data_IF_753496487311
#
_entry.id   IF_753496487311
#
_cell.length_a   1.000
_cell.length_b   1.000
_cell.length_c   1.000
_cell.angle_alpha   90.00
_cell.angle_beta   90.00
_cell.angle_gamma   90.00
#
_symmetry.space_group_name_H-M   'P 1'
#
loop_
_entity.id
_entity.type
_entity.pdbx_description
1 polymer ?
#
# COMPACT_ATOMS: atom_id res chain seq x y z
N UNK A 1 5.57 -18.33 -5.77
CA UNK A 1 6.73 -17.90 -5.36
C UNK A 1 6.70 -16.80 -4.91
N UNK A 2 8.26 -16.44 -4.77
CA UNK A 2 9.02 -15.01 -4.88
C UNK A 2 8.93 -14.40 -6.68
N UNK A 3 9.02 -14.87 -7.33
CA UNK A 3 8.52 -14.27 -8.28
C UNK A 3 7.31 -13.58 -8.75
N UNK A 4 6.00 -14.27 -8.26
CA UNK A 4 4.76 -13.51 -7.98
C UNK A 4 4.31 -12.42 -7.17
N UNK A 5 5.12 -12.30 -6.04
CA UNK A 5 5.42 -11.53 -5.09
C UNK A 5 6.06 -10.59 -6.00
N UNK A 6 6.77 -10.14 -6.44
CA UNK A 6 7.88 -8.94 -6.99
C UNK A 6 6.92 -8.45 -7.75
N UNK A 7 6.11 -8.83 -8.43
CA UNK A 7 4.82 -8.21 -9.53
C UNK A 7 4.14 -7.53 -8.60
N UNK A 8 3.45 -8.29 -7.65
CA UNK A 8 2.51 -7.32 -6.65
C UNK A 8 2.86 -6.96 -6.24
N UNK A 9 4.32 -6.69 -5.78
CA UNK A 9 5.19 -5.74 -4.89
C UNK A 9 5.28 -4.69 -5.66
N UNK A 10 5.67 -4.51 -7.16
CA UNK A 10 5.85 -3.55 -7.86
C UNK A 10 4.43 -2.30 -7.99
N UNK A 11 3.34 -3.13 -8.10
CA UNK A 11 2.25 -2.50 -7.95
C UNK A 11 1.78 -1.81 -6.78
N UNK A 12 2.01 -2.58 -6.06
CA UNK A 12 1.32 -1.99 -4.75
C UNK A 12 2.37 -1.20 -4.14
N UNK A 13 3.76 -0.89 -4.33
CA UNK A 13 4.90 -0.12 -3.71
C UNK A 13 4.56 1.23 -4.74
N UNK A 14 4.68 1.10 -5.63
CA UNK A 14 3.78 2.41 -6.84
C UNK A 14 2.88 3.13 -5.75
N UNK A 15 1.76 2.79 -5.16
CA UNK A 15 0.92 3.22 -4.64
C UNK A 15 0.99 3.77 -2.89
N UNK A 16 2.12 3.35 -2.22
CA UNK A 16 2.26 3.53 -1.09
C UNK A 16 2.64 4.85 -0.84
N UNK A 17 2.59 5.72 0.24
CA UNK A 17 2.78 7.12 0.98
C UNK A 17 3.38 6.93 1.65
N UNK A 18 3.62 5.44 2.34
CA UNK A 18 5.18 5.10 2.99
C UNK A 18 5.08 4.06 3.09
N UNK A 19 5.91 3.52 3.94
CA UNK A 19 5.87 1.59 4.39
C UNK A 19 6.30 1.15 5.69
N UNK A 20 5.90 -0.03 6.24
CA UNK A 20 6.58 -0.22 7.11
C UNK A 20 7.06 -1.69 6.57
N UNK A 21 8.63 -1.43 6.63
CA UNK A 21 9.47 -2.62 6.71
C UNK A 21 9.72 -3.71 8.08
N UNK A 22 8.82 -4.71 7.74
CA UNK A 22 8.89 -5.92 8.69
C UNK A 22 10.52 -6.81 8.82
N UNK A 23 11.41 -6.53 9.56
CA UNK A 23 12.32 -7.67 9.87
C UNK A 23 12.08 -8.61 10.75
N UNK A 24 12.52 -10.06 11.01
CA UNK A 24 13.02 -10.37 12.08
C UNK A 24 13.87 -10.63 12.68
N UNK A 25 13.95 -10.38 14.28
CA UNK A 25 15.20 -9.63 15.17
C UNK A 25 16.24 -10.98 14.87
N UNK A 26 15.67 -12.27 15.10
CA UNK A 26 16.37 -13.68 14.90
C UNK A 26 17.31 -13.93 13.30
N UNK A 27 16.42 -13.06 12.27
CA UNK A 27 17.61 -13.28 10.58
C UNK A 27 18.42 -12.40 10.49
N UNK A 28 17.86 -11.14 11.30
CA UNK A 28 18.57 -9.93 10.13
C UNK A 28 17.95 -9.29 9.16
N UNK A 29 18.93 -8.65 8.38
CA UNK A 29 19.14 -8.41 7.15
C UNK A 29 19.01 -9.47 6.24
N UNK A 30 18.36 -9.31 5.08
CA UNK A 30 18.52 -10.77 4.80
C UNK A 30 18.19 -9.96 3.38
N UNK A 31 18.74 -11.35 2.07
CA UNK A 31 18.73 -10.89 0.60
C UNK A 31 17.25 -10.36 0.42
N UNK A 32 16.22 -10.64 0.55
CA UNK A 32 14.79 -10.27 0.19
C UNK A 32 14.33 -8.83 0.92
N UNK A 33 15.18 -8.88 1.80
CA UNK A 33 15.02 -7.57 2.81
C UNK A 33 15.68 -6.38 1.10
N UNK A 34 17.07 -6.53 0.93
CA UNK A 34 17.94 -5.96 0.15
C UNK A 34 16.78 -5.18 -1.10
N UNK A 35 15.93 -6.43 -1.65
CA UNK A 35 15.78 -6.43 -2.57
C UNK A 35 14.27 -5.47 -2.25
N UNK A 36 13.29 -5.65 -1.14
CA UNK A 36 12.46 -4.52 -0.90
C UNK A 36 12.38 -3.12 -0.86
N UNK A 37 13.98 -3.02 -0.20
CA UNK A 37 14.65 -1.52 0.01
C UNK A 37 14.83 -0.82 -0.91
N UNK A 38 15.67 -1.95 -1.85
CA UNK A 38 15.70 -1.38 -3.72
C UNK A 38 14.71 -1.14 -4.22
N UNK A 39 13.83 -1.96 -4.33
CA UNK A 39 12.32 -1.60 -5.10
C UNK A 39 11.99 -0.33 -4.40
N UNK A 40 11.47 -0.45 -3.08
CA UNK A 40 11.03 0.82 -2.47
C UNK A 40 11.27 1.74 -3.05
N UNK A 41 12.61 2.03 -2.96
CA UNK A 41 13.22 3.27 -3.73
C UNK A 41 13.31 3.63 -5.25
N UNK A 42 13.18 2.26 -5.76
CA UNK A 42 12.88 3.03 -7.07
C UNK A 42 11.76 3.38 -7.46
N UNK A 43 10.45 2.65 -6.94
CA UNK A 43 9.25 3.76 -6.85
C UNK A 43 9.05 4.36 -6.15
N UNK A 44 9.82 5.32 -5.62
CA UNK A 44 9.70 6.33 -5.17
C UNK A 44 8.85 6.59 -3.79
N UNK A 45 9.12 5.59 -3.08
CA UNK A 45 8.43 5.22 -1.51
C UNK A 45 9.41 6.13 -1.07
N UNK A 46 8.66 7.40 -0.34
CA UNK A 46 9.32 8.51 0.43
C UNK A 46 9.96 8.34 1.47
N UNK A 47 9.26 7.68 2.46
CA UNK A 47 9.52 7.14 3.96
C UNK A 47 9.27 5.81 4.42
N UNK A 48 10.03 5.19 4.98
CA UNK A 48 9.81 4.12 5.83
C UNK A 48 10.19 4.07 6.93
N UNK A 49 9.65 3.16 7.93
CA UNK A 49 9.24 2.91 9.44
C UNK A 49 10.26 1.49 9.32
N UNK A 50 11.04 0.90 10.42
CA UNK A 50 11.20 -0.56 10.46
C UNK A 50 10.56 -1.37 11.52
N UNK A 51 10.07 -2.28 11.43
CA UNK A 51 9.23 -2.90 12.92
C UNK A 51 10.61 -4.19 12.79
N UNK A 52 11.15 -4.30 14.01
CA UNK A 52 12.21 -5.31 14.04
C UNK A 52 10.76 -6.51 15.10
N UNK A 53 10.21 -7.41 14.46
CA UNK A 53 9.42 -8.63 14.56
C UNK A 53 10.34 -9.19 15.69
N UNK A 54 9.63 -10.34 16.11
CA UNK A 54 10.27 -11.85 16.93
C UNK A 54 11.47 -11.72 17.76
N UNK A 55 11.33 -10.32 18.78
CA UNK A 55 12.36 -9.83 19.69
C UNK A 55 12.28 -10.89 20.80
N UNK A 56 11.23 -11.45 21.15
CA UNK A 56 10.81 -12.84 21.98
C UNK A 56 11.49 -14.14 21.76
N UNK A 57 11.85 -14.35 20.77
CA UNK A 57 12.52 -15.28 20.30
C UNK A 57 14.49 -15.20 20.25
N UNK A 58 14.27 -14.04 20.67
CA UNK A 58 16.29 -13.68 21.00
C UNK A 58 16.29 -14.12 23.02
N UNK A 59 15.56 -14.23 23.24
CA UNK A 59 15.38 -14.59 24.77
C UNK A 59 16.12 -13.55 25.92
N UNK A 60 16.25 -12.38 25.50
CA UNK A 60 16.76 -11.41 26.45
C UNK A 60 18.06 -11.50 25.85
N UNK A 61 18.42 -11.86 24.59
CA UNK A 61 19.81 -11.30 24.07
C UNK A 61 19.41 -9.94 23.57
N UNK A 62 19.76 -9.42 24.38
CA UNK A 62 20.06 -7.84 23.73
C UNK A 62 21.58 -7.28 23.39
N UNK A 63 22.40 -8.14 23.53
CA UNK A 63 23.81 -7.43 22.11
C UNK A 63 23.55 -7.94 20.79
N UNK A 64 22.88 -9.21 20.40
CA UNK A 64 22.20 -9.42 19.07
C UNK A 64 21.34 -8.53 19.05
N UNK A 65 20.29 -8.21 19.57
CA UNK A 65 19.24 -7.42 18.81
C UNK A 65 20.03 -6.06 18.67
N UNK A 66 20.94 -5.30 19.49
CA UNK A 66 21.82 -3.82 18.95
C UNK A 66 22.37 -4.35 18.03
N UNK A 67 22.83 -5.49 17.55
CA UNK A 67 23.94 -5.61 16.21
C UNK A 67 22.98 -5.94 15.41
N UNK A 68 21.55 -6.52 15.13
CA UNK A 68 20.78 -6.44 14.43
C UNK A 68 20.08 -4.94 14.08
N UNK A 69 19.99 -4.66 15.10
CA UNK A 69 19.74 -2.71 14.81
C UNK A 69 20.66 -2.05 13.95
N UNK A 70 21.96 -2.32 14.35
CA UNK A 70 23.05 -1.54 13.39
C UNK A 70 23.05 -1.79 12.10
N UNK A 71 22.76 -3.51 11.70
CA UNK A 71 22.56 -3.84 10.61
C UNK A 71 21.78 -3.27 9.36
N UNK A 72 20.56 -2.98 10.35
CA UNK A 72 19.53 -2.51 9.26
C UNK A 72 19.38 -1.46 9.26
N UNK A 73 20.02 -0.13 10.25
CA UNK A 73 20.15 1.07 9.88
C UNK A 73 20.99 1.58 9.34
N UNK A 74 22.00 0.62 8.82
CA UNK A 74 23.13 0.53 7.66
C UNK A 74 22.88 0.56 6.50
N UNK A 75 21.61 -0.55 6.56
CA UNK A 75 21.44 -1.56 5.01
C UNK A 75 20.19 0.01 4.50
N UNK A 76 19.67 0.47 5.50
CA UNK A 76 18.25 1.37 4.79
C UNK A 76 19.07 2.26 4.18
N UNK A 77 20.06 2.87 5.03
CA UNK A 77 21.28 4.30 4.51
C UNK A 77 21.39 4.18 3.35
N UNK A 78 21.81 2.43 3.28
CA UNK A 78 22.96 2.08 1.94
C UNK A 78 21.86 2.29 0.99
N UNK A 79 20.43 1.97 0.99
CA UNK A 79 19.55 2.22 -0.13
C UNK A 79 18.93 3.35 0.37
N UNK A 80 19.40 4.33 0.56
CA UNK A 80 19.14 6.23 0.28
C UNK A 80 18.01 6.24 1.10
N UNK A 81 17.53 5.87 1.99
CA UNK A 81 16.73 6.07 3.33
C UNK A 81 17.32 7.14 4.35
N UNK A 82 16.65 7.86 5.44
CA UNK A 82 16.95 8.81 6.58
C UNK A 82 17.45 7.97 7.65
N UNK A 83 18.69 8.31 8.26
CA UNK A 83 19.12 7.96 9.05
C UNK A 83 18.25 8.05 10.70
N UNK A 84 17.22 9.19 10.35
CA UNK A 84 16.95 9.01 11.39
C UNK A 84 15.25 8.31 11.11
N UNK A 85 15.44 6.72 10.41
CA UNK A 85 14.12 5.89 10.19
C UNK A 85 13.85 5.92 11.60
N UNK A 86 12.55 5.53 11.90
CA UNK A 86 12.40 4.91 13.17
C UNK A 86 12.61 3.54 13.23
N UNK A 87 13.13 3.10 14.40
CA UNK A 87 12.94 1.22 14.51
C UNK A 87 12.54 0.92 15.30
N UNK A 88 11.09 0.25 15.29
CA UNK A 88 10.41 -0.32 16.69
C UNK A 88 10.47 -1.59 16.57
N UNK A 89 10.86 -2.45 18.29
CA UNK A 89 11.38 -3.37 18.34
C UNK A 89 10.06 -4.16 19.05
N UNK A 90 9.43 -5.31 18.50
CA UNK A 90 8.63 -5.94 19.05
C UNK A 90 8.36 -7.68 18.81
N UNK A 91 7.06 -7.69 19.55
CA UNK A 91 6.67 -9.39 19.20
C UNK A 91 5.20 -9.56 18.74
N UNK A 92 4.91 -9.25 17.59
CA UNK A 92 3.81 -9.18 16.93
C UNK A 92 3.18 -10.71 17.32
N UNK A 93 3.36 -11.95 17.58
CA UNK A 93 3.01 -12.89 18.12
C UNK A 93 2.29 -12.70 19.10
N UNK A 94 3.36 -12.24 20.60
CA UNK A 94 2.94 -11.86 21.92
C UNK A 94 1.54 -10.78 22.05
N UNK A 95 1.71 -9.44 20.95
CA UNK A 95 0.88 -8.41 20.93
C UNK A 95 -0.89 -9.30 20.24
N UNK A 96 -0.76 -10.42 19.40
CA UNK A 96 -2.08 -10.80 19.04
C UNK A 96 -2.15 -11.59 19.95
N UNK A 97 -1.71 -13.01 20.55
CA UNK A 97 -1.95 -13.73 21.67
C UNK A 97 -2.51 -13.33 22.91
N UNK A 98 -1.79 -12.39 23.23
CA UNK A 98 -1.35 -12.20 24.95
C UNK A 98 -1.81 -10.40 24.67
N UNK A 99 -2.81 -10.05 23.99
CA UNK A 99 -3.14 -8.56 23.99
C UNK A 99 -4.20 -7.99 25.53
N UNK A 100 -4.14 -9.26 26.18
CA UNK A 100 -4.44 -8.75 27.84
C UNK A 100 -3.16 -8.20 28.63
N UNK A 101 -2.19 -8.12 28.32
CA UNK A 101 -0.95 -7.77 28.67
C UNK A 101 -0.49 -6.73 27.69
N UNK A 102 -0.71 -5.15 28.38
CA UNK A 102 -0.50 -3.82 27.91
C UNK A 102 1.08 -3.87 27.63
N UNK A 103 1.97 -4.50 28.08
CA UNK A 103 3.49 -4.75 27.78
C UNK A 103 3.70 -5.34 26.47
N UNK A 104 2.77 -6.35 26.18
CA UNK A 104 2.98 -6.92 24.70
C UNK A 104 2.29 -6.46 23.87
N UNK A 105 1.45 -5.54 23.59
CA UNK A 105 0.80 -4.17 23.03
C UNK A 105 1.87 -3.08 22.67
N UNK A 106 1.99 -2.57 23.30
CA UNK A 106 3.09 -1.37 23.74
C UNK A 106 3.76 -1.17 22.15
N UNK A 107 4.70 -2.30 21.44
CA UNK A 107 5.02 -2.17 20.40
C UNK A 107 4.37 -1.90 19.44
N UNK A 108 3.11 -2.10 18.99
CA UNK A 108 2.00 -1.93 18.44
C UNK A 108 1.58 -0.29 18.15
N UNK A 109 1.54 0.11 19.36
CA UNK A 109 0.81 1.18 20.16
C UNK A 109 2.17 2.33 19.47
N UNK A 110 3.71 2.51 19.57
CA UNK A 110 4.26 2.78 19.04
C UNK A 110 4.68 3.06 17.76
N UNK A 111 4.26 1.81 17.12
CA UNK A 111 4.63 1.95 15.82
C UNK A 111 3.38 2.71 15.08
N UNK A 112 1.91 3.03 15.55
CA UNK A 112 1.50 3.68 15.38
C UNK A 112 1.39 5.00 15.29
N UNK A 113 1.73 5.34 16.68
CA UNK A 113 2.76 6.97 17.09
C UNK A 113 4.18 6.88 15.82
N UNK A 114 4.62 6.34 15.88
CA UNK A 114 5.27 6.34 14.88
C UNK A 114 5.27 6.72 13.60
N UNK A 115 4.29 6.02 13.09
CA UNK A 115 3.33 6.37 11.64
C UNK A 115 2.61 7.87 11.77
N UNK A 116 2.03 8.26 12.51
CA UNK A 116 1.09 9.48 13.07
C UNK A 116 2.28 10.85 12.76
N UNK A 117 3.75 10.48 13.27
CA UNK A 117 4.48 11.17 13.25
C UNK A 117 5.39 11.44 12.20
N UNK A 118 5.72 10.70 11.71
CA UNK A 118 7.02 10.31 10.64
C UNK A 118 6.78 10.19 9.12
N UNK A 119 5.22 9.57 8.75
CA UNK A 119 4.81 9.95 7.48
C UNK A 119 3.80 11.28 7.29
N UNK A 120 4.54 12.15 6.25
CA UNK A 120 3.78 12.96 5.69
C UNK A 120 2.39 12.62 5.35
N UNK A 121 1.04 13.56 5.93
CA UNK A 121 0.04 13.49 4.72
C UNK A 121 0.34 13.78 3.97
N UNK A 122 -0.37 13.00 2.69
CA UNK A 122 0.05 12.68 1.38
C UNK A 122 -0.94 14.22 0.90
N UNK A 123 -0.22 14.99 -0.04
CA UNK A 123 -1.02 16.37 -1.23
C UNK A 123 -2.37 15.53 -1.93
N UNK A 124 -3.28 15.33 -1.56
CA UNK A 124 -4.15 14.87 -2.34
C UNK A 124 -5.23 15.92 -3.38
N UNK A 125 -4.98 15.80 -4.44
CA UNK A 125 -5.18 16.57 -5.76
C UNK A 125 -6.87 16.22 -5.80
N UNK A 126 -7.32 16.55 -5.32
CA UNK A 126 -9.00 16.18 -5.07
C UNK A 126 -9.57 17.26 -5.84
N UNK A 127 -9.40 18.71 -6.40
CA UNK A 127 -9.85 19.69 -6.78
C UNK A 127 -9.85 19.40 -8.58
N UNK A 128 -9.05 18.55 -9.31
CA UNK A 128 -8.32 18.47 -10.45
C UNK A 128 -9.37 17.48 -11.26
N UNK A 129 -9.89 17.50 -12.32
CA UNK A 129 -10.71 15.98 -13.29
C UNK A 129 -10.16 14.81 -13.13
N UNK A 130 -11.51 14.06 -11.90
CA UNK A 130 -11.35 12.80 -11.98
C UNK A 130 -10.24 11.99 -13.04
N UNK A 131 -9.14 11.23 -12.53
CA UNK A 131 -8.37 9.85 -12.43
C UNK A 131 -8.03 8.80 -12.46
N UNK A 132 -8.02 7.71 -12.53
CA UNK A 132 -7.71 6.42 -12.00
C UNK A 132 -6.72 5.56 -13.05
N UNK A 133 -5.71 5.59 -12.62
CA UNK A 133 -5.44 3.97 -13.66
C UNK A 133 -5.71 2.81 -13.16
N UNK A 134 -5.86 1.65 -14.48
CA UNK A 134 -7.21 0.79 -14.22
C UNK A 134 -5.75 -0.37 -13.92
N UNK A 135 -5.39 -1.02 -12.43
CA UNK A 135 -4.76 -1.85 -12.07
C UNK A 135 -5.22 -3.37 -12.30
N UNK A 136 -6.31 -3.84 -12.18
CA UNK A 136 -6.97 -5.08 -12.68
C UNK A 136 -8.41 -4.73 -12.47
N UNK A 137 -9.13 -5.89 -13.29
CA UNK A 137 -10.44 -5.95 -13.77
C UNK A 137 -11.19 -7.35 -13.47
N UNK A 138 -11.88 -7.25 -12.48
CA UNK A 138 -12.79 -8.06 -12.30
C UNK A 138 -14.49 -8.22 -12.67
N UNK A 139 -15.04 -9.32 -12.93
CA UNK A 139 -16.43 -9.72 -13.07
C UNK A 139 -17.17 -9.87 -12.01
N UNK A 140 -18.32 -9.61 -11.45
CA UNK A 140 -19.09 -9.74 -10.43
C UNK A 140 -20.45 -10.60 -11.25
N UNK A 141 -20.73 -11.60 -11.06
CA UNK A 141 -21.97 -12.25 -11.48
C UNK A 141 -22.97 -11.35 -11.06
N UNK A 142 -23.97 -11.12 -11.89
CA UNK A 142 -25.24 -10.03 -11.74
C UNK A 142 -25.23 -8.91 -11.23
N UNK A 143 -23.64 -7.78 -11.72
CA UNK A 143 -23.23 -6.70 -10.97
C UNK A 143 -22.89 -6.13 -12.50
N UNK A 144 -21.68 -6.77 -12.97
CA UNK A 144 -21.39 -6.27 -13.84
C UNK A 144 -19.45 -6.34 -13.71
N UNK A 145 -19.09 -5.69 -14.35
CA UNK A 145 -17.37 -5.17 -14.51
C UNK A 145 -16.87 -4.06 -13.51
N UNK A 146 -16.00 -4.66 -12.49
CA UNK A 146 -15.43 -3.86 -11.78
C UNK A 146 -13.86 -3.72 -12.09
N UNK A 147 -13.28 -2.00 -12.08
CA UNK A 147 -12.02 -1.72 -12.67
C UNK A 147 -11.92 -1.50 -11.41
N UNK A 148 -10.56 -1.97 -10.63
CA UNK A 148 -9.77 -1.47 -9.53
C UNK A 148 -8.57 -0.68 -10.12
N UNK A 149 -8.12 0.67 -9.06
CA UNK A 149 -7.11 0.79 -9.07
C UNK A 149 -7.12 2.64 -7.74
N UNK A 150 -5.65 3.27 -7.30
CA UNK A 150 -5.47 4.03 -6.95
C UNK A 150 -6.50 5.44 -7.53
N UNK A 151 -6.90 6.13 -7.23
CA UNK A 151 -7.41 7.38 -7.58
C UNK A 151 -6.43 8.16 -7.30
N UNK A 152 -5.61 8.82 -8.79
CA UNK A 152 -4.78 9.94 -8.87
C UNK A 152 -4.80 11.50 -8.55
N UNK A 153 -5.85 12.04 -8.71
CA UNK A 153 -6.85 13.09 -8.61
C UNK A 153 -8.18 13.26 -8.73
N UNK A 154 -8.69 13.91 -8.32
CA UNK A 154 -10.21 14.69 -8.07
C UNK A 154 -10.98 13.44 -7.41
N UNK A 155 -12.00 13.83 -7.89
CA UNK A 155 -13.09 12.66 -6.68
C UNK A 155 -14.15 12.09 -8.08
N UNK A 156 -14.66 11.46 -7.44
CA UNK A 156 -15.79 10.44 -8.72
C UNK A 156 -16.90 9.73 -7.79
N UNK A 157 -18.15 9.92 -8.40
CA UNK A 157 -19.50 9.87 -7.49
C UNK A 157 -20.28 8.83 -8.04
N UNK A 158 -20.94 8.22 -7.27
CA UNK A 158 -22.19 7.14 -7.82
C UNK A 158 -22.80 8.20 -8.54
N UNK A 159 -22.60 7.52 -9.86
CA UNK A 159 -23.42 7.60 -11.39
C UNK A 159 -22.84 9.09 -11.94
N UNK A 160 -21.88 9.21 -11.83
CA UNK A 160 -20.82 9.83 -12.83
C UNK A 160 -21.17 9.65 -13.75
N UNK A 161 -20.47 10.36 -14.88
CA UNK A 161 -20.20 9.45 -16.55
C UNK A 161 -18.77 9.44 -16.29
N UNK A 162 -18.26 8.22 -17.16
CA UNK A 162 -16.65 8.11 -17.14
C UNK A 162 -16.24 7.97 -18.48
N UNK A 163 -14.96 7.63 -18.63
CA UNK A 163 -14.40 7.57 -19.91
C UNK A 163 -13.03 6.32 -19.63
N UNK A 164 -13.02 5.44 -20.51
CA UNK A 164 -12.23 4.17 -20.42
C UNK A 164 -11.24 4.52 -21.51
N UNK A 165 -10.05 5.14 -21.46
CA UNK A 165 -9.03 6.01 -22.10
C UNK A 165 -8.17 5.21 -22.01
N UNK A 166 -6.77 5.62 -23.32
CA UNK A 166 -5.94 4.88 -23.95
C UNK A 166 -6.14 2.81 -24.10
N UNK A 167 -5.39 2.98 -24.87
CA UNK A 167 -4.42 1.72 -25.19
C UNK A 167 -5.53 0.88 -26.37
N UNK A 168 -7.16 1.22 -26.36
CA UNK A 168 -8.17 1.07 -27.09
C UNK A 168 -8.96 2.10 -27.35
N UNK A 169 -9.95 2.33 -28.40
CA UNK A 169 -10.86 3.16 -28.59
C UNK A 169 -11.42 3.79 -27.55
N UNK A 170 -11.48 4.90 -26.95
CA UNK A 170 -12.40 5.90 -25.91
C UNK A 170 -13.81 5.03 -25.57
N UNK A 171 -14.02 4.61 -24.68
CA UNK A 171 -15.41 4.33 -24.91
C UNK A 171 -16.16 5.45 -23.46
N UNK A 172 -17.12 5.55 -23.18
CA UNK A 172 -18.06 6.37 -22.45
C UNK A 172 -18.86 4.93 -21.43
N UNK A 173 -18.61 5.60 -20.16
CA UNK A 173 -19.89 4.35 -19.48
C UNK A 173 -20.30 5.43 -17.90
N UNK A 174 -20.68 4.83 -16.89
CA UNK A 174 -21.44 5.12 -15.92
C UNK A 174 -20.73 4.69 -14.61
N UNK A 175 -20.45 5.33 -14.01
CA UNK A 175 -20.10 4.46 -12.48
C UNK A 175 -21.58 3.94 -11.74
N UNK A 176 -21.25 3.39 -11.28
CA UNK A 176 -22.95 2.16 -10.85
C UNK A 176 -22.49 1.61 -9.24
N UNK A 177 -21.03 1.64 -8.64
CA UNK A 177 -21.06 1.67 -7.84
C UNK A 177 -19.03 1.89 -7.39
N UNK A 178 -18.75 2.09 -6.09
CA UNK A 178 -17.96 2.20 -6.00
C UNK A 178 -17.57 1.44 -4.50
N UNK A 179 -16.44 0.78 -4.14
CA UNK A 179 -16.39 0.15 -2.81
C UNK A 179 -15.11 0.14 -2.80
N UNK A 180 -14.82 0.39 -1.41
CA UNK A 180 -13.31 0.41 -0.61
C UNK A 180 -13.24 -0.44 1.00
N UNK A 181 -12.58 -1.65 0.78
CA UNK A 181 -12.53 -2.35 2.11
C UNK A 181 -13.91 -3.24 2.26
N UNK A 182 -14.52 -3.61 1.17
CA UNK A 182 -15.67 -4.23 1.20
C UNK A 182 -16.84 -3.51 1.96
N UNK A 183 -16.69 -2.23 1.48
CA UNK A 183 -17.94 -1.00 2.16
C UNK A 183 -18.25 -0.40 0.57
N UNK A 184 -19.60 -0.16 0.90
CA UNK A 184 -19.97 0.59 -0.73
C UNK A 184 -19.56 1.56 0.01
N UNK A 185 -19.23 2.49 -1.23
CA UNK A 185 -18.90 4.34 -0.61
C UNK A 185 -20.30 5.17 -2.04
N UNK A 186 -20.98 6.40 -1.67
CA UNK A 186 -21.10 7.26 -2.74
C UNK A 186 -19.96 8.10 -3.33
N UNK A 187 -18.97 8.44 -2.92
CA UNK A 187 -17.86 8.85 -3.79
C UNK A 187 -16.54 8.09 -3.22
N UNK A 188 -15.82 8.44 -4.34
CA UNK A 188 -14.16 8.00 -4.03
C UNK A 188 -13.31 9.37 -4.01
N UNK A 189 -12.32 9.41 -3.62
CA UNK A 189 -10.97 11.06 -4.15
C UNK A 189 -9.52 10.64 -4.24
N UNK A 190 -9.24 11.58 -4.76
CA UNK A 190 -7.61 11.53 -4.71
C UNK A 190 -7.07 10.85 -3.22
N UNK A 191 -6.29 9.48 -3.72
CA UNK A 191 -5.88 8.71 -2.98
C UNK A 191 -6.17 7.51 -2.20
N UNK A 192 -7.60 7.45 -2.20
CA UNK A 192 -8.10 6.49 -2.12
C UNK A 192 -7.91 4.90 -3.14
N UNK A 193 -8.08 3.67 -2.70
CA UNK A 193 -7.84 2.77 -3.37
C UNK A 193 -9.19 2.07 -3.37
N UNK A 194 -9.82 2.21 -4.71
CA UNK A 194 -11.08 1.46 -5.04
C UNK A 194 -11.52 0.51 -6.35
N UNK A 195 -12.47 -0.15 -5.82
CA UNK A 195 -13.46 -0.77 -7.03
C UNK A 195 -14.15 -0.32 -7.85
N UNK A 196 -13.86 0.33 -8.83
CA UNK A 196 -15.61 1.10 -9.54
C UNK A 196 -16.70 0.23 -10.53
N UNK A 197 -17.19 -0.05 -10.25
CA UNK A 197 -18.39 -0.92 -11.24
C UNK A 197 -18.67 0.08 -12.20
N UNK A 198 -18.93 -0.60 -13.75
CA UNK A 198 -19.31 0.26 -14.50
C UNK A 198 -20.47 -0.29 -15.31
N UNK A 199 -20.98 0.48 -15.56
CA UNK A 199 -22.37 0.27 -16.37
C UNK A 199 -22.35 -0.19 -18.17
N UNK A 200 -22.52 -1.57 -18.51
CA UNK A 200 -22.65 -1.81 -20.04
C UNK A 200 -21.03 -2.20 -20.60
N UNK A 201 -20.48 -2.52 -19.16
CA UNK A 201 -18.88 -2.96 -19.90
C UNK A 201 -18.86 -4.08 -19.71
N UNK A 202 -18.15 -5.02 -20.45
CA UNK A 202 -17.20 -6.56 -20.33
C UNK A 202 -16.57 -6.52 -20.22
N UNK A 203 -15.79 -6.94 -19.19
CA UNK A 203 -14.23 -7.66 -18.95
C UNK A 203 -13.66 -8.07 -20.37
N UNK A 204 -13.88 -7.98 -21.29
CA UNK A 204 -13.18 -7.93 -22.55
C UNK A 204 -13.00 -6.24 -23.31
N UNK A 205 -14.06 -5.64 -22.61
CA UNK A 205 -13.77 -4.31 -23.10
C UNK A 205 -12.48 -3.78 -22.63
N UNK A 206 -12.58 -4.06 -21.37
CA UNK A 206 -10.78 -3.15 -20.89
C UNK A 206 -10.01 -3.74 -20.53
N UNK A 207 -9.03 -3.08 -20.66
CA UNK A 207 -7.48 -4.04 -20.04
C UNK A 207 -6.49 -2.76 -19.31
N UNK A 208 -6.22 -3.79 -18.44
CA UNK A 208 -4.65 -2.96 -17.59
C UNK A 208 -3.99 -1.99 -17.97
N UNK A 209 -3.72 -1.05 -17.50
CA UNK A 209 -2.90 0.19 -18.08
C UNK A 209 -4.00 1.19 -19.05
N UNK A 210 -5.35 0.80 -19.21
CA UNK A 210 -6.20 2.31 -19.91
C UNK A 210 -6.62 3.04 -18.39
N UNK A 211 -6.38 4.01 -18.23
CA UNK A 211 -6.95 5.25 -17.29
C UNK A 211 -8.41 5.43 -17.48
N UNK A 212 -9.58 5.56 -16.36
CA UNK A 212 -10.77 5.87 -16.03
C UNK A 212 -11.00 7.50 -15.59
N UNK A 213 -11.19 7.85 -16.47
CA UNK A 213 -11.04 9.77 -16.48
C UNK A 213 -12.31 10.14 -16.43
N UNK A 214 -12.81 11.43 -15.91
CA UNK A 214 -13.73 12.44 -16.51
C UNK A 214 -13.77 12.58 -17.86
N UNK A 215 -15.40 12.60 -18.33
CA UNK A 215 -14.96 12.79 -20.30
C UNK A 215 -14.83 14.64 -20.32
N UNK A 216 -13.98 14.91 -21.18
CA UNK A 216 -13.67 16.04 -21.92
C UNK A 216 -12.17 15.93 -21.39
#
# INVERSE_FOLDING_TARGET
GHADYVKNMITGAAQMDGAVLVVAATDGVMAQTKEHLLLARQVGVPKIIVFLNKVDQLDGDEEMLMLVEEDVKDTIQKYGFSADTPIIKGSAFKALNESDNPENTKCIEELLAAMDSWFDDPVRDDQKPFLMPIEDIFTISGRGTVVTGKIERGVVNMNDPVQIVGIRPTADTTVTGIEMFQKTLDSGMAGDNVGILLRGVEKKDVVRGQVLAKPG
#
